data_IF_165645098784
#
_entry.id   IF_165645098784
#
_cell.length_a   1.000
_cell.length_b   1.000
_cell.length_c   1.000
_cell.angle_alpha   90.00
_cell.angle_beta   90.00
_cell.angle_gamma   90.00
#
_symmetry.space_group_name_H-M   'P 1'
#
loop_
_entity.id
_entity.type
_entity.pdbx_description
1 polymer ?
#
# COMPACT_ATOMS: atom_id res chain seq x y z
N UNK A 1 5.86 52.39 -49.11
CA UNK A 1 6.59 51.88 -47.55
C UNK A 1 6.02 51.04 -47.00
N UNK A 2 5.84 49.80 -46.54
CA UNK A 2 5.42 49.13 -45.82
C UNK A 2 6.46 48.30 -44.65
N UNK A 3 6.57 49.13 -43.36
CA UNK A 3 7.42 48.61 -42.46
C UNK A 3 6.85 46.67 -41.64
N UNK A 4 7.84 46.40 -41.74
CA UNK A 4 7.53 44.72 -41.35
C UNK A 4 8.32 44.91 -40.29
N UNK A 5 7.10 44.87 -39.38
CA UNK A 5 7.27 44.30 -37.48
C UNK A 5 7.73 42.43 -37.55
N UNK A 6 9.07 42.49 -36.82
CA UNK A 6 9.00 41.02 -36.91
C UNK A 6 9.03 40.62 -34.81
N UNK A 7 7.86 39.61 -34.78
CA UNK A 7 8.12 39.53 -33.73
C UNK A 7 9.19 39.12 -32.91
N UNK A 8 9.34 39.45 -31.45
CA UNK A 8 10.65 39.39 -30.44
C UNK A 8 10.31 38.36 -29.95
N UNK A 9 10.76 36.83 -30.15
CA UNK A 9 11.55 35.50 -29.29
C UNK A 9 11.61 36.16 -27.79
N UNK A 10 11.19 35.76 -27.38
CA UNK A 10 10.92 35.83 -25.49
C UNK A 10 11.54 34.36 -25.38
N UNK A 11 13.09 34.89 -24.84
CA UNK A 11 13.39 33.42 -24.61
C UNK A 11 13.48 33.11 -22.87
N UNK A 12 12.76 31.56 -23.13
CA UNK A 12 12.88 30.67 -21.94
C UNK A 12 14.42 30.93 -21.59
N UNK A 13 14.52 31.19 -20.29
CA UNK A 13 15.57 31.17 -19.41
C UNK A 13 15.74 29.50 -18.90
N UNK A 14 15.70 28.34 -19.52
CA UNK A 14 16.09 27.28 -18.26
C UNK A 14 17.10 27.61 -17.24
N UNK A 15 16.09 27.63 -16.13
CA UNK A 15 17.04 27.82 -14.61
C UNK A 15 17.19 26.09 -14.48
N UNK A 16 18.90 25.53 -15.04
CA UNK A 16 19.65 24.77 -14.39
C UNK A 16 19.51 24.96 -12.74
N UNK A 17 19.25 24.60 -12.33
CA UNK A 17 19.56 24.51 -10.70
C UNK A 17 20.35 23.32 -10.62
N UNK A 18 21.61 23.14 -10.95
CA UNK A 18 22.49 22.48 -10.43
C UNK A 18 22.78 22.19 -8.89
N UNK A 19 21.87 21.34 -8.47
CA UNK A 19 22.28 21.15 -6.88
C UNK A 19 23.56 21.01 -6.63
N UNK A 20 24.47 21.24 -5.71
CA UNK A 20 26.06 21.20 -5.33
C UNK A 20 25.78 19.36 -5.18
N UNK A 21 26.50 18.40 -5.77
CA UNK A 21 27.14 16.94 -5.47
C UNK A 21 27.63 17.12 -4.29
N UNK A 22 26.97 17.32 -3.60
CA UNK A 22 28.04 16.65 -1.68
C UNK A 22 27.89 15.50 -2.41
N UNK A 23 29.57 15.01 -2.42
CA UNK A 23 29.99 13.79 -2.49
C UNK A 23 29.26 13.41 -0.93
N UNK A 24 28.81 12.21 -0.88
CA UNK A 24 27.95 11.29 -0.04
C UNK A 24 29.50 10.24 0.67
N UNK A 25 29.94 10.63 1.44
CA UNK A 25 30.98 9.71 2.24
C UNK A 25 30.58 8.50 2.88
N UNK A 26 30.93 7.95 2.37
CA UNK A 26 30.69 6.31 3.18
C UNK A 26 31.53 6.59 4.39
N UNK A 27 30.85 6.31 5.97
CA UNK A 27 31.57 5.85 7.20
C UNK A 27 31.11 4.51 8.01
N UNK A 28 32.22 4.19 8.65
CA UNK A 28 31.76 3.34 9.26
C UNK A 28 31.15 3.29 10.68
N UNK A 29 30.40 2.98 10.96
CA UNK A 29 29.30 3.34 11.96
C UNK A 29 29.19 2.25 13.17
N UNK A 30 29.87 2.17 14.51
CA UNK A 30 28.84 1.00 15.41
C UNK A 30 27.97 0.48 15.11
N UNK A 31 27.16 -0.43 14.97
CA UNK A 31 26.12 -1.28 15.77
C UNK A 31 25.47 -0.38 16.69
N UNK A 32 25.64 -0.49 17.69
CA UNK A 32 25.58 0.31 19.22
C UNK A 32 25.31 1.92 18.69
N UNK A 33 25.75 2.60 18.05
CA UNK A 33 24.92 3.62 17.61
C UNK A 33 24.00 4.29 16.67
N UNK A 34 23.69 3.20 16.12
CA UNK A 34 22.67 2.97 15.13
C UNK A 34 21.38 3.19 16.05
N UNK A 35 20.34 4.06 16.05
CA UNK A 35 18.88 3.82 16.10
C UNK A 35 18.08 3.37 15.57
N UNK A 36 16.74 2.50 15.67
CA UNK A 36 15.80 2.38 15.04
C UNK A 36 15.36 3.50 14.67
N UNK A 37 14.55 3.92 13.47
CA UNK A 37 13.39 5.61 13.36
C UNK A 37 12.19 5.42 14.10
N UNK A 38 11.94 6.05 14.89
CA UNK A 38 10.90 6.39 15.33
C UNK A 38 9.48 6.14 15.42
N UNK A 39 8.24 5.00 15.30
CA UNK A 39 7.48 4.62 14.92
C UNK A 39 7.51 3.86 13.60
N UNK A 40 8.91 3.31 13.04
CA UNK A 40 9.02 2.61 11.79
C UNK A 40 7.87 1.34 11.27
N UNK A 41 6.82 2.09 10.29
CA UNK A 41 6.80 0.81 10.09
C UNK A 41 6.33 -0.18 9.39
N UNK A 42 7.82 -0.95 8.54
CA UNK A 42 8.15 -1.75 8.45
C UNK A 42 9.13 -2.55 9.53
N UNK A 43 8.65 -4.30 9.82
CA UNK A 43 8.58 -5.11 10.63
C UNK A 43 9.72 -5.81 9.68
N UNK A 44 11.07 -6.34 10.78
CA UNK A 44 12.53 -6.58 10.38
C UNK A 44 11.79 -8.12 10.78
N UNK A 45 11.80 -8.81 9.64
CA UNK A 45 11.22 -10.35 10.07
C UNK A 45 12.54 -11.39 10.02
N UNK A 46 13.00 -12.41 11.13
CA UNK A 46 13.87 -13.78 10.82
C UNK A 46 13.56 -14.39 9.97
N UNK A 47 13.05 -14.17 8.61
CA UNK A 47 12.49 -15.24 7.68
C UNK A 47 13.90 -16.09 7.10
N UNK A 48 13.77 -16.69 5.89
CA UNK A 48 14.96 -17.20 4.99
C UNK A 48 15.50 -16.28 4.71
N UNK A 49 15.14 -15.26 3.88
CA UNK A 49 15.30 -14.29 3.30
C UNK A 49 16.44 -13.14 4.14
N UNK A 50 16.38 -13.13 5.75
CA UNK A 50 17.09 -12.65 6.42
C UNK A 50 18.44 -13.39 6.77
N UNK A 51 18.44 -14.57 6.83
CA UNK A 51 19.13 -15.82 7.20
C UNK A 51 20.29 -15.92 5.73
N UNK A 52 19.93 -15.66 4.02
CA UNK A 52 20.49 -15.37 3.49
C UNK A 52 21.53 -14.38 3.51
N UNK A 53 20.37 -12.87 3.83
CA UNK A 53 21.36 -11.93 3.69
C UNK A 53 22.03 -11.45 5.02
N UNK A 54 21.72 -12.53 5.87
CA UNK A 54 23.01 -12.27 6.92
C UNK A 54 24.57 -13.28 6.62
N UNK A 55 24.01 -14.39 5.71
CA UNK A 55 25.11 -15.10 5.65
C UNK A 55 25.78 -14.36 4.31
N UNK A 56 25.31 -13.63 3.33
CA UNK A 56 25.82 -12.73 2.06
C UNK A 56 26.36 -11.74 3.09
N UNK A 57 26.41 -11.05 4.17
CA UNK A 57 26.84 -10.07 4.87
C UNK A 57 28.33 -10.66 5.72
N UNK A 58 28.06 -11.97 6.11
CA UNK A 58 29.02 -12.25 6.99
C UNK A 58 30.15 -12.83 5.63
N UNK A 59 30.10 -13.04 4.50
CA UNK A 59 31.43 -13.08 3.29
C UNK A 59 31.73 -12.08 3.12
N UNK A 60 30.77 -11.47 2.31
CA UNK A 60 31.18 -9.77 1.63
C UNK A 60 30.95 -8.76 2.07
N UNK A 61 30.67 -8.73 3.43
CA UNK A 61 30.68 -7.50 4.09
C UNK A 61 29.25 -6.59 3.82
N UNK A 62 28.84 -5.67 4.24
CA UNK A 62 27.56 -4.75 3.74
C UNK A 62 28.14 -3.90 2.73
N UNK A 63 27.61 -4.37 1.28
CA UNK A 63 28.29 -4.23 0.17
C UNK A 63 27.38 -2.86 -0.60
N UNK A 64 25.97 -2.22 0.16
CA UNK A 64 25.37 -1.36 -0.29
C UNK A 64 25.17 -0.17 1.62
N UNK A 65 25.71 0.54 1.47
CA UNK A 65 25.77 1.47 2.81
C UNK A 65 24.19 1.91 3.30
N UNK A 66 23.86 2.07 4.57
CA UNK A 66 23.02 2.02 5.32
C UNK A 66 23.06 3.71 4.83
N UNK A 67 21.69 4.27 5.04
CA UNK A 67 21.19 5.92 5.19
C UNK A 67 20.74 5.82 6.94
N UNK A 68 22.04 7.08 7.60
CA UNK A 68 21.08 7.97 8.58
C UNK A 68 21.24 9.12 8.23
N UNK A 69 20.76 9.58 10.07
CA UNK A 69 20.97 10.98 10.03
C UNK A 69 21.51 11.31 11.61
N UNK A 70 22.08 12.13 12.05
CA UNK A 70 22.56 12.53 13.09
C UNK A 70 21.17 12.84 14.12
N UNK A 71 21.02 12.25 15.78
CA UNK A 71 20.37 12.36 16.35
C UNK A 71 20.91 13.65 17.31
N UNK A 72 20.13 14.43 17.97
CA UNK A 72 20.64 15.37 18.83
C UNK A 72 20.96 14.81 20.33
N UNK A 73 20.38 13.30 20.70
CA UNK A 73 21.02 12.79 21.86
C UNK A 73 22.41 12.25 21.70
N UNK A 74 23.03 12.29 20.41
CA UNK A 74 24.01 11.34 19.91
C UNK A 74 23.64 9.80 19.52
N UNK A 75 24.53 9.47 18.86
CA UNK A 75 24.28 8.41 17.61
C UNK A 75 24.13 8.98 16.24
N UNK A 76 23.14 8.06 15.26
CA UNK A 76 22.60 8.11 14.38
C UNK A 76 21.04 7.46 14.22
N UNK A 77 20.40 7.94 13.58
CA UNK A 77 18.72 7.04 13.11
C UNK A 77 19.08 6.67 12.20
N UNK A 78 18.54 5.47 12.01
CA UNK A 78 18.38 4.95 10.21
C UNK A 78 16.85 5.01 9.72
N UNK A 79 17.41 5.47 8.35
CA UNK A 79 16.64 5.85 7.52
C UNK A 79 16.00 4.48 6.18
N UNK A 80 17.60 4.12 6.23
CA UNK A 80 17.24 3.39 5.50
C UNK A 80 18.33 2.00 5.83
N UNK A 81 17.78 0.76 5.84
CA UNK A 81 18.94 -0.45 6.24
C UNK A 81 18.92 -0.88 7.83
N UNK A 82 17.51 -1.19 8.35
CA UNK A 82 17.42 -1.83 9.33
C UNK A 82 17.44 -3.31 8.80
N UNK A 83 17.35 -3.60 7.86
CA UNK A 83 17.47 -5.08 7.64
C UNK A 83 18.58 -5.51 7.39
N UNK A 84 19.81 -4.75 6.82
CA UNK A 84 21.58 -4.37 7.10
C UNK A 84 22.00 -4.35 8.11
N UNK A 85 21.53 -3.52 9.20
CA UNK A 85 21.91 -3.87 10.60
C UNK A 85 21.95 -4.98 11.30
N UNK A 86 20.53 -5.13 10.91
CA UNK A 86 19.93 -6.85 11.48
C UNK A 86 20.96 -7.76 10.97
N UNK A 87 21.21 -8.03 9.66
CA UNK A 87 21.73 -8.86 9.04
C UNK A 87 23.30 -9.08 9.58
N UNK A 88 23.78 -7.72 10.08
CA UNK A 88 25.15 -7.42 10.50
C UNK A 88 25.33 -7.96 11.94
N UNK A 89 24.37 -7.96 13.04
CA UNK A 89 24.06 -8.18 14.19
C UNK A 89 23.96 -10.04 14.32
N UNK A 90 23.14 -10.84 13.31
CA UNK A 90 23.30 -12.05 12.95
C UNK A 90 24.71 -12.24 12.61
N UNK A 91 25.50 -12.07 11.52
CA UNK A 91 26.58 -12.45 11.23
C UNK A 91 28.01 -11.74 12.23
N UNK A 92 27.24 -11.32 13.13
CA UNK A 92 28.61 -11.20 14.42
C UNK A 92 29.31 -9.85 14.22
N UNK A 93 29.27 -8.73 13.36
CA UNK A 93 29.93 -7.72 12.81
C UNK A 93 29.34 -6.72 13.92
N UNK A 94 30.31 -5.68 14.23
CA UNK A 94 30.60 -4.64 15.00
C UNK A 94 30.07 -3.20 14.50
N UNK A 95 30.21 -3.23 13.16
CA UNK A 95 29.90 -1.97 12.77
C UNK A 95 29.57 -1.87 11.41
N UNK A 96 28.69 -1.05 10.57
CA UNK A 96 28.35 -0.76 9.13
C UNK A 96 28.97 0.11 8.63
N UNK A 97 28.64 0.23 7.14
CA UNK A 97 29.00 1.28 6.37
C UNK A 97 27.68 2.04 6.07
N UNK A 98 27.80 3.34 6.61
CA UNK A 98 26.40 4.05 6.23
C UNK A 98 26.44 5.17 5.90
N UNK A 99 25.95 6.53 5.05
CA UNK A 99 25.55 7.22 4.70
C UNK A 99 25.25 8.31 5.16
N UNK A 100 25.63 9.53 5.92
CA UNK A 100 25.23 10.06 7.23
C UNK A 100 24.84 11.20 6.10
N UNK A 101 23.55 12.04 6.25
CA UNK A 101 22.57 13.08 5.43
C UNK A 101 22.06 13.95 6.83
N UNK A 102 22.67 15.04 7.03
CA UNK A 102 21.88 16.16 7.93
C UNK A 102 20.66 16.45 7.22
N UNK A 103 19.55 16.06 7.79
CA UNK A 103 17.79 16.25 7.56
C UNK A 103 16.90 16.24 8.35
N UNK A 104 15.95 17.15 8.39
CA UNK A 104 14.98 17.24 9.03
C UNK A 104 13.70 16.02 9.50
N UNK A 105 13.29 15.68 10.67
CA UNK A 105 12.54 14.45 10.48
C UNK A 105 11.45 13.96 9.38
N UNK A 106 10.94 15.25 9.80
CA UNK A 106 10.23 15.14 8.03
C UNK A 106 10.40 14.55 6.59
N UNK A 107 12.10 15.59 6.48
CA UNK A 107 12.15 14.92 5.36
C UNK A 107 13.07 13.37 5.25
N UNK A 108 13.58 12.90 6.47
CA UNK A 108 13.63 11.45 6.89
C UNK A 108 12.04 10.67 6.41
N UNK A 109 11.16 10.89 7.30
CA UNK A 109 10.04 10.45 7.28
C UNK A 109 9.64 10.39 5.83
N UNK A 110 9.59 11.25 4.68
CA UNK A 110 9.00 11.04 3.67
C UNK A 110 10.52 10.10 2.69
N UNK A 111 11.76 10.05 3.22
CA UNK A 111 12.74 9.43 2.65
C UNK A 111 12.77 7.65 2.72
N UNK A 112 12.20 7.43 4.12
CA UNK A 112 12.33 6.42 4.68
C UNK A 112 10.88 4.94 4.07
N UNK A 113 10.01 5.90 4.26
CA UNK A 113 9.01 5.57 3.34
C UNK A 113 8.68 5.14 2.01
N UNK A 114 9.73 6.07 1.43
CA UNK A 114 9.72 5.83 -0.14
C UNK A 114 10.55 4.69 -0.63
N UNK A 115 11.68 4.80 0.15
CA UNK A 115 12.60 3.87 0.17
C UNK A 115 12.37 2.33 0.51
N UNK A 116 11.01 2.04 1.07
CA UNK A 116 10.53 0.54 1.56
C UNK A 116 9.29 0.52 0.81
N UNK A 117 8.50 1.39 -0.05
CA UNK A 117 6.95 1.38 -0.43
C UNK A 117 7.31 0.97 -1.94
N UNK A 118 8.67 0.57 -2.21
CA UNK A 118 9.05 -0.14 -3.57
C UNK A 118 9.26 -1.58 -4.04
N UNK A 119 9.35 -2.28 -1.99
CA UNK A 119 9.33 -3.44 -1.94
C UNK A 119 8.37 -4.27 -2.42
N UNK A 120 8.36 -5.29 -3.10
CA UNK A 120 7.27 -6.25 -3.29
C UNK A 120 6.03 -7.00 -2.27
N UNK A 121 6.87 -7.03 -1.53
CA UNK A 121 5.80 -7.53 -0.02
C UNK A 121 6.15 -7.01 1.13
N UNK A 122 5.27 -5.88 1.07
CA UNK A 122 4.62 -5.10 2.09
C UNK A 122 3.27 -5.60 2.62
N UNK A 123 3.39 -5.75 3.78
CA UNK A 123 1.87 -6.03 4.78
C UNK A 123 0.83 -4.86 4.22
N UNK A 124 -0.18 -4.88 4.17
CA UNK A 124 -1.74 -4.15 4.04
C UNK A 124 -1.42 -2.85 5.39
N UNK A 125 -1.15 -3.40 6.79
CA UNK A 125 -0.85 -3.11 7.94
C UNK A 125 0.01 -1.35 7.48
N UNK A 126 1.57 -2.40 7.36
CA UNK A 126 2.79 -1.83 7.00
C UNK A 126 2.54 -0.43 6.00
N UNK A 127 1.88 -0.71 5.17
CA UNK A 127 2.12 0.41 4.18
C UNK A 127 0.48 1.03 4.24
N UNK A 128 -0.33 0.88 5.32
CA UNK A 128 -1.23 1.98 5.78
C UNK A 128 -0.69 2.40 6.49
N UNK A 129 0.21 2.49 7.37
CA UNK A 129 0.76 3.25 8.41
C UNK A 129 1.92 3.97 7.43
N UNK A 130 2.89 3.87 6.91
CA UNK A 130 4.06 4.31 6.16
C UNK A 130 3.17 5.34 5.24
N UNK A 131 2.05 5.51 4.72
CA UNK A 131 1.30 6.27 3.57
C UNK A 131 0.34 6.93 4.72
N UNK A 132 0.10 6.86 5.92
CA UNK A 132 -0.16 7.84 6.90
C UNK A 132 1.25 8.70 7.31
N UNK A 133 1.88 7.98 7.67
CA UNK A 133 3.13 8.63 8.09
C UNK A 133 3.72 9.43 7.25
N UNK A 134 4.24 9.52 5.98
CA UNK A 134 4.40 10.15 4.84
C UNK A 134 3.42 11.70 4.73
N UNK A 135 2.04 11.25 4.56
CA UNK A 135 0.93 12.48 4.57
C UNK A 135 0.85 13.48 5.60
N UNK A 136 1.21 12.73 7.07
CA UNK A 136 1.37 13.48 8.01
C UNK A 136 2.97 14.75 8.18
N UNK A 137 3.68 14.22 7.51
CA UNK A 137 4.90 14.59 7.41
C UNK A 137 4.82 16.07 6.09
N UNK A 138 4.47 15.29 5.36
CA UNK A 138 3.93 16.32 3.94
C UNK A 138 3.01 17.90 4.25
N UNK A 139 2.46 17.52 5.33
CA UNK A 139 1.26 18.51 5.77
C UNK A 139 1.68 18.97 6.84
N UNK A 140 2.72 18.41 7.31
CA UNK A 140 4.10 19.70 8.84
C UNK A 140 4.83 20.67 7.78
N UNK A 141 4.96 20.14 6.87
CA UNK A 141 6.50 20.32 6.33
C UNK A 141 5.63 21.58 5.25
N UNK A 142 4.66 21.72 4.69
CA UNK A 142 3.46 22.57 3.98
C UNK A 142 3.19 23.70 4.74
N UNK A 143 3.39 23.65 5.91
CA UNK A 143 2.83 24.95 7.13
C UNK A 143 1.34 24.66 7.06
N UNK A 144 0.91 25.37 8.13
CA UNK A 144 -0.70 26.19 7.91
C UNK A 144 -0.28 26.78 6.95
N UNK A 145 -1.45 26.97 6.20
CA UNK A 145 -1.58 27.98 5.06
C UNK A 145 -2.40 29.21 6.06
N UNK A 146 -1.54 30.10 5.29
CA UNK A 146 -1.99 31.71 6.32
C UNK A 146 -3.31 31.91 6.05
N UNK A 147 -3.95 32.71 6.82
CA UNK A 147 -5.58 33.44 6.51
C UNK A 147 -5.93 33.75 5.21
N UNK A 148 -4.57 34.56 4.46
CA UNK A 148 -4.98 34.99 3.44
C UNK A 148 -5.15 34.03 2.16
N UNK A 149 -4.14 32.70 2.64
CA UNK A 149 -4.26 31.58 1.06
C UNK A 149 -5.95 30.84 1.75
N UNK A 150 -6.44 31.04 3.19
CA UNK A 150 -7.51 30.24 3.58
C UNK A 150 -8.58 31.36 2.45
N UNK A 151 -8.94 32.05 2.86
CA UNK A 151 -9.71 33.10 1.97
C UNK A 151 -10.02 33.22 0.28
N UNK A 152 -8.82 32.89 -0.08
CA UNK A 152 -8.62 32.72 -1.97
C UNK A 152 -8.60 31.43 -2.09
N UNK A 153 -8.41 30.44 -1.42
CA UNK A 153 -8.45 29.21 -2.11
C UNK A 153 -9.36 28.72 -3.07
N UNK A 154 -9.66 28.43 -3.77
CA UNK A 154 -11.03 27.90 -4.08
C UNK A 154 -11.39 26.57 -3.22
N UNK A 155 -12.65 26.68 -3.13
CA UNK A 155 -12.59 25.63 -1.94
C UNK A 155 -12.59 23.85 -2.03
N UNK A 156 -11.70 24.04 -2.39
CA UNK A 156 -10.95 22.39 -2.48
C UNK A 156 -10.02 21.95 -1.29
N UNK A 157 -10.07 21.21 -0.53
CA UNK A 157 -9.51 21.39 0.88
C UNK A 157 -8.41 20.92 0.52
N UNK A 158 -7.09 21.59 1.31
CA UNK A 158 -5.54 21.29 1.46
C UNK A 158 -5.56 20.13 1.03
N UNK A 159 -6.34 19.42 2.26
CA UNK A 159 -6.27 17.52 2.19
C UNK A 159 -6.28 17.18 0.70
N UNK A 160 -6.93 17.46 0.46
CA UNK A 160 -7.03 16.80 -1.61
C UNK A 160 -5.76 16.44 -2.35
N UNK A 161 -4.89 17.89 -1.66
CA UNK A 161 -4.22 18.25 -2.78
C UNK A 161 -2.70 17.04 -2.03
N UNK A 162 -2.34 16.86 -1.20
CA UNK A 162 -1.59 16.16 -0.29
C UNK A 162 -1.68 14.66 -0.46
N UNK A 163 -3.25 13.97 -0.79
CA UNK A 163 -3.13 12.43 -0.64
C UNK A 163 -3.04 12.35 -2.52
N UNK A 164 -2.99 13.05 -3.19
CA UNK A 164 -3.12 13.26 -4.74
C UNK A 164 -1.30 13.11 -5.16
N UNK A 165 -0.72 14.25 -4.81
CA UNK A 165 0.69 13.97 -4.33
C UNK A 165 0.81 12.80 -4.05
N UNK A 166 0.99 12.29 -3.21
CA UNK A 166 1.20 10.90 -2.51
C UNK A 166 1.03 9.79 -3.28
N UNK A 167 -0.01 9.91 -3.82
CA UNK A 167 -0.78 9.40 -4.35
C UNK A 167 0.04 8.82 -6.17
N UNK A 168 0.72 9.87 -6.68
CA UNK A 168 1.17 10.71 -7.79
C UNK A 168 2.61 9.93 -7.59
N UNK A 169 3.01 9.82 -6.65
CA UNK A 169 4.90 9.33 -6.43
C UNK A 169 4.67 8.31 -5.83
N UNK A 170 3.62 7.36 -5.61
CA UNK A 170 3.53 6.05 -5.35
C UNK A 170 2.76 5.18 -6.88
N UNK A 171 2.45 5.44 -7.95
CA UNK A 171 1.52 5.60 -9.19
C UNK A 171 0.04 5.13 -8.58
N UNK A 172 -0.45 5.09 -7.21
CA UNK A 172 -1.58 4.92 -7.03
C UNK A 172 -2.40 6.30 -7.19
N UNK A 173 -3.83 6.42 -7.14
CA UNK A 173 -4.62 7.49 -6.82
C UNK A 173 -5.11 7.42 -5.40
N UNK A 174 -5.20 8.94 -5.30
CA UNK A 174 -5.44 9.26 -3.74
C UNK A 174 -6.46 9.10 -3.16
N UNK A 175 -7.61 7.94 -3.64
CA UNK A 175 -8.32 7.80 -3.01
C UNK A 175 -7.83 6.02 -2.70
N UNK A 176 -7.07 5.56 -3.38
CA UNK A 176 -6.11 4.05 -2.97
C UNK A 176 -5.40 4.42 -1.46
N UNK A 177 -4.63 5.44 -1.87
CA UNK A 177 -4.17 6.53 -0.46
C UNK A 177 -5.04 6.50 0.78
N UNK A 178 -6.01 7.06 0.55
CA UNK A 178 -7.07 7.18 1.59
C UNK A 178 -7.53 6.09 2.17
N UNK A 179 -7.84 5.43 1.17
CA UNK A 179 -7.94 4.06 1.67
C UNK A 179 -7.53 2.71 2.57
N UNK A 180 -5.82 3.09 2.33
CA UNK A 180 -4.71 1.84 3.06
C UNK A 180 -4.95 3.27 4.37
N UNK A 181 -4.82 4.05 4.35
CA UNK A 181 -4.75 4.92 6.04
C UNK A 181 -5.97 4.75 6.63
N UNK A 182 -7.22 4.47 5.63
CA UNK A 182 -8.26 4.02 6.87
C UNK A 182 -8.29 3.15 7.76
N UNK A 183 -7.09 1.85 6.75
CA UNK A 183 -7.04 0.47 7.58
C UNK A 183 -6.36 1.16 9.04
N UNK A 184 -5.97 2.19 9.36
CA UNK A 184 -5.22 2.39 10.57
C UNK A 184 -6.03 2.44 12.00
N UNK A 185 -6.95 2.88 11.82
CA UNK A 185 -8.42 2.90 12.29
C UNK A 185 -8.97 1.65 13.18
N UNK A 186 -8.16 0.47 11.98
CA UNK A 186 -8.55 -1.17 12.59
C UNK A 186 -8.02 -1.43 14.11
N UNK A 187 -8.68 -2.05 14.37
CA UNK A 187 -8.01 -2.90 15.73
C UNK A 187 -7.04 -3.82 15.35
N UNK A 188 -6.05 -4.13 16.41
CA UNK A 188 -4.66 -4.92 15.47
C UNK A 188 -5.27 -6.30 15.70
N UNK A 189 -5.99 -6.63 16.18
CA UNK A 189 -6.51 -8.27 16.02
C UNK A 189 -7.38 -8.28 14.23
N UNK A 190 -7.77 -7.48 13.62
CA UNK A 190 -8.96 -6.85 12.94
C UNK A 190 -7.58 -6.45 11.76
N UNK A 191 -6.60 -6.23 12.02
CA UNK A 191 -5.80 -5.50 11.20
C UNK A 191 -4.69 -6.59 11.05
N UNK A 192 -4.13 -7.60 11.56
CA UNK A 192 -4.05 -8.99 11.24
C UNK A 192 -4.47 -10.08 10.42
N UNK A 193 -5.93 -9.89 10.42
CA UNK A 193 -6.86 -10.80 9.52
C UNK A 193 -6.64 -9.94 8.26
N UNK A 194 -6.17 -8.94 7.76
CA UNK A 194 -6.08 -8.43 6.77
C UNK A 194 -4.73 -8.85 6.04
N UNK A 195 -3.72 -8.33 6.82
CA UNK A 195 -2.56 -8.93 6.76
C UNK A 195 -2.26 -10.56 6.24
N UNK A 196 -2.47 -11.39 7.15
CA UNK A 196 -3.02 -12.88 7.06
C UNK A 196 -3.55 -13.03 5.83
N UNK A 197 -4.24 -12.12 4.92
CA UNK A 197 -5.17 -12.52 3.93
C UNK A 197 -6.91 -13.15 3.81
N UNK A 198 -7.36 -13.31 5.70
CA UNK A 198 -8.39 -13.60 5.83
C UNK A 198 -9.61 -12.80 5.65
N UNK A 199 -9.16 -11.46 5.56
CA UNK A 199 -10.29 -10.22 5.32
C UNK A 199 -9.59 -9.73 4.39
N UNK A 200 -9.88 -9.64 2.96
CA UNK A 200 -9.96 -9.07 1.79
C UNK A 200 -9.68 -7.40 2.20
N UNK A 201 -9.16 -6.68 1.41
CA UNK A 201 -8.51 -5.06 1.29
C UNK A 201 -10.13 -4.38 0.82
N UNK A 202 -11.08 -4.47 0.06
CA UNK A 202 -12.24 -3.92 0.03
C UNK A 202 -12.99 -4.01 1.12
N UNK A 203 -13.31 -5.00 1.84
CA UNK A 203 -14.17 -5.15 3.04
C UNK A 203 -13.88 -4.30 3.98
N UNK A 204 -12.41 -4.78 4.34
CA UNK A 204 -11.26 -3.58 5.38
C UNK A 204 -11.62 -2.63 5.33
N UNK A 205 -11.47 -1.86 4.18
CA UNK A 205 -11.76 -0.40 4.19
C UNK A 205 -13.15 0.13 4.83
N UNK A 206 -14.34 -1.09 4.31
CA UNK A 206 -15.76 -0.25 5.20
C UNK A 206 -15.57 -0.90 6.44
N UNK A 207 -14.90 -1.80 6.82
CA UNK A 207 -14.47 -1.48 8.38
C UNK A 207 -14.02 -1.24 9.19
N UNK A 208 -13.20 -0.24 8.52
CA UNK A 208 -12.44 0.69 9.39
C UNK A 208 -13.14 2.03 10.05
N UNK A 209 -14.58 2.14 9.30
CA UNK A 209 -15.18 3.27 10.01
C UNK A 209 -15.84 2.43 11.11
N UNK A 210 -15.92 1.42 10.98
CA UNK A 210 -16.73 1.08 12.47
C UNK A 210 -15.88 1.92 13.99
N UNK A 211 -17.05 1.80 14.78
CA UNK A 211 -16.26 2.05 16.24
C UNK A 211 -15.56 0.60 16.80
N UNK A 212 -14.52 1.11 17.40
CA UNK A 212 -14.11 0.54 18.18
C UNK A 212 -14.52 -0.80 18.85
N UNK A 213 -15.40 -0.72 19.31
CA UNK A 213 -16.77 -1.67 20.42
C UNK A 213 -17.22 -2.51 19.39
N UNK A 214 -17.57 -1.73 18.38
CA UNK A 214 -18.28 -2.79 17.07
C UNK A 214 -17.39 -3.64 16.63
N UNK A 215 -16.12 -3.27 16.00
CA UNK A 215 -15.07 -4.09 15.42
C UNK A 215 -14.43 -5.11 16.98
N UNK A 216 -14.62 -4.63 18.34
CA UNK A 216 -14.84 -5.54 18.41
C UNK A 216 -15.83 -6.93 18.65
N UNK A 217 -17.11 -6.37 18.29
CA UNK A 217 -18.08 -7.28 18.63
C UNK A 217 -18.29 -7.86 17.20
N UNK A 218 -17.80 -7.68 16.03
CA UNK A 218 -17.32 -8.19 14.90
C UNK A 218 -16.43 -9.32 15.19
N UNK A 219 -15.26 -9.43 16.04
CA UNK A 219 -14.30 -10.30 16.27
C UNK A 219 -14.80 -11.77 16.43
N UNK A 220 -15.96 -10.97 17.50
CA UNK A 220 -16.60 -12.15 18.70
C UNK A 220 -17.88 -13.10 17.52
N UNK A 221 -18.19 -12.30 16.58
CA UNK A 221 -19.18 -12.63 15.78
C UNK A 221 -18.02 -13.29 14.29
N UNK A 222 -16.90 -12.74 14.06
CA UNK A 222 -16.19 -13.83 13.35
C UNK A 222 -15.72 -15.31 13.92
N UNK A 223 -15.38 -15.26 15.30
CA UNK A 223 -15.25 -16.55 15.67
C UNK A 223 -16.36 -17.28 15.83
N UNK A 224 -17.28 -17.41 16.40
CA UNK A 224 -18.68 -17.68 16.53
C UNK A 224 -19.28 -18.53 15.44
N UNK A 225 -19.13 -17.80 14.01
CA UNK A 225 -19.86 -17.86 12.78
C UNK A 225 -18.65 -18.63 11.67
N UNK A 226 -17.06 -18.69 12.24
CA UNK A 226 -16.44 -19.13 11.69
C UNK A 226 -15.82 -18.07 9.80
N UNK A 227 -16.54 -17.41 9.88
CA UNK A 227 -16.58 -16.12 8.60
C UNK A 227 -16.62 -14.92 8.58
N UNK A 228 -15.61 -14.74 7.44
CA UNK A 228 -15.78 -12.97 7.52
C UNK A 228 -16.36 -12.67 6.88
N UNK A 229 -16.31 -11.39 6.44
CA UNK A 229 -17.32 -10.62 6.18
C UNK A 229 -17.00 -9.97 4.71
N UNK A 230 -17.86 -10.01 4.18
CA UNK A 230 -17.99 -10.17 2.24
C UNK A 230 -17.84 -8.71 2.65
N UNK A 231 -17.99 -7.75 0.88
CA UNK A 231 -18.41 -6.40 0.77
C UNK A 231 -19.00 -6.23 0.87
N UNK A 232 -20.57 -6.54 0.30
CA UNK A 232 -21.32 -6.46 0.73
C UNK A 232 -22.16 -6.27 2.16
N UNK A 233 -21.83 -7.59 3.06
CA UNK A 233 -22.08 -7.03 4.35
C UNK A 233 -21.48 -5.90 4.74
N UNK A 234 -19.86 -5.70 5.00
CA UNK A 234 -19.27 -4.99 5.54
C UNK A 234 -19.92 -3.86 5.32
N UNK A 235 -20.17 -3.18 3.79
CA UNK A 235 -20.87 -2.00 3.03
C UNK A 235 -22.04 -2.17 4.34
N UNK A 236 -23.02 -3.21 4.61
CA UNK A 236 -24.23 -2.83 5.24
C UNK A 236 -24.05 -2.42 7.13
N UNK A 237 -22.94 -2.86 7.34
CA UNK A 237 -22.67 -2.84 8.73
C UNK A 237 -21.96 -1.25 8.64
N UNK A 238 -21.23 -0.99 8.05
CA UNK A 238 -20.73 0.39 7.86
C UNK A 238 -22.06 1.66 7.67
N UNK A 239 -23.00 1.32 6.89
CA UNK A 239 -24.36 2.21 6.97
C UNK A 239 -25.09 2.15 8.44
N UNK A 240 -25.11 0.87 9.19
CA UNK A 240 -25.86 0.15 10.32
C UNK A 240 -24.97 1.51 11.60
N UNK A 241 -23.90 1.21 10.92
CA UNK A 241 -22.51 1.86 11.91
C UNK A 241 -23.13 3.41 11.87
N UNK A 242 -23.14 3.83 11.10
CA UNK A 242 -23.28 5.42 10.63
C UNK A 242 -24.95 5.99 11.29
N UNK A 243 -25.81 4.93 11.50
CA UNK A 243 -26.84 5.38 12.05
C UNK A 243 -26.93 4.85 13.40
N UNK A 244 -25.76 4.48 13.96
CA UNK A 244 -26.17 4.21 15.32
C UNK A 244 -27.54 2.78 15.15
N UNK A 245 -27.51 2.19 14.21
CA UNK A 245 -28.27 0.99 14.34
C UNK A 245 -27.69 -0.69 14.59
N UNK A 246 -26.24 0.04 14.85
CA UNK A 246 -25.37 -1.48 14.52
C UNK A 246 -25.13 -2.22 15.76
N UNK A 247 -26.14 -3.26 16.33
CA UNK A 247 -25.58 -3.81 17.47
C UNK A 247 -25.60 -5.29 16.99
N UNK A 248 -25.58 -6.56 18.18
CA UNK A 248 -24.91 -7.61 18.29
C UNK A 248 -26.18 -8.59 17.43
N UNK A 249 -27.11 -7.96 17.37
CA UNK A 249 -28.22 -8.79 16.94
C UNK A 249 -28.35 -8.59 15.39
N UNK A 250 -27.99 -7.69 15.01
CA UNK A 250 -28.21 -7.04 13.62
C UNK A 250 -26.88 -7.42 12.70
N UNK A 251 -25.63 -7.53 13.44
CA UNK A 251 -24.23 -8.33 12.92
C UNK A 251 -24.03 -9.67 12.77
N UNK A 252 -24.94 -10.38 13.60
CA UNK A 252 -25.32 -11.84 13.53
C UNK A 252 -25.93 -11.95 11.95
N UNK A 253 -27.39 -11.55 12.12
CA UNK A 253 -28.11 -11.53 11.01
C UNK A 253 -27.70 -11.03 9.64
N UNK A 254 -26.63 -10.19 9.56
CA UNK A 254 -25.39 -9.51 8.10
C UNK A 254 -24.76 -10.88 8.28
N UNK A 255 -24.05 -11.51 9.28
CA UNK A 255 -22.75 -12.61 8.91
C UNK A 255 -23.54 -14.01 8.59
N UNK A 256 -24.77 -14.02 9.40
CA UNK A 256 -25.49 -15.34 8.76
C UNK A 256 -26.29 -15.87 7.76
N UNK A 257 -26.28 -14.12 7.02
CA UNK A 257 -26.74 -14.29 5.43
C UNK A 257 -25.66 -15.41 4.72
N UNK A 258 -26.01 -16.24 3.89
CA UNK A 258 -25.63 -17.24 2.99
C UNK A 258 -24.86 -16.21 2.09
N UNK A 259 -23.52 -16.10 1.90
CA UNK A 259 -22.26 -15.30 0.84
C UNK A 259 -23.63 -15.95 -0.11
N UNK A 260 -23.80 -14.49 -1.64
CA UNK A 260 -23.69 -15.16 -2.54
C UNK A 260 -22.76 -15.83 -3.21
N UNK A 261 -22.93 -17.22 -4.31
CA UNK A 261 -21.70 -17.86 -4.44
C UNK A 261 -21.10 -16.35 -5.61
N UNK A 262 -20.18 -16.50 -5.58
CA UNK A 262 -19.03 -15.63 -6.27
C UNK A 262 -19.37 -16.41 -8.08
N UNK A 263 -20.05 -15.20 -8.23
CA UNK A 263 -20.29 -15.37 -10.16
C UNK A 263 -18.78 -15.17 -10.69
N UNK A 264 -18.34 -16.76 -10.72
CA UNK A 264 -17.10 -16.81 -11.19
C UNK A 264 -17.54 -16.39 -13.28
N UNK A 265 -17.61 -15.28 -13.58
CA UNK A 265 -17.89 -15.06 -14.65
C UNK A 265 -17.04 -14.97 -15.62
N UNK A 266 -16.77 -16.21 -16.65
CA UNK A 266 -15.50 -16.19 -17.30
C UNK A 266 -15.75 -15.55 -18.33
N UNK A 267 -15.53 -13.89 -18.63
CA UNK A 267 -15.23 -13.62 -19.60
C UNK A 267 -14.59 -14.06 -20.82
N UNK A 268 -15.13 -14.33 -22.02
CA UNK A 268 -14.24 -14.76 -23.45
C UNK A 268 -14.13 -13.55 -24.03
N UNK A 269 -12.92 -13.13 -24.38
CA UNK A 269 -13.01 -11.93 -25.57
C UNK A 269 -13.29 -12.52 -26.57
N UNK A 270 -14.48 -11.77 -27.37
CA UNK A 270 -15.22 -12.12 -28.35
C UNK A 270 -14.49 -11.81 -29.65
N UNK A 271 -13.14 -11.54 -29.70
CA UNK A 271 -11.93 -11.84 -30.65
C UNK A 271 -11.46 -13.21 -31.12
N UNK A 272 -11.00 -13.71 -29.89
CA UNK A 272 -11.02 -15.37 -29.68
C UNK A 272 -11.43 -15.90 -30.25
N UNK A 273 -12.70 -15.89 -29.92
CA UNK A 273 -14.33 -16.87 -30.13
C UNK A 273 -14.84 -16.63 -31.57
N UNK A 274 -14.51 -15.30 -32.80
CA UNK A 274 -15.06 -14.99 -33.91
C UNK A 274 -13.85 -16.25 -34.60
N UNK A 275 -13.23 -16.86 -34.41
CA UNK A 275 -12.14 -17.62 -35.38
C UNK A 275 -12.45 -19.05 -35.58
N UNK A 276 -13.64 -18.99 -34.56
CA UNK A 276 -14.25 -20.58 -34.21
C UNK A 276 -15.81 -20.58 -34.68
N UNK A 277 -16.61 -19.53 -34.88
CA UNK A 277 -17.73 -19.62 -35.16
C UNK A 277 -18.32 -18.56 -36.31
N UNK A 278 -18.98 -18.90 -37.10
CA UNK A 278 -19.74 -17.56 -38.36
C UNK A 278 -20.09 -16.44 -38.14
N UNK A 279 -19.99 -15.65 -38.54
CA UNK A 279 -19.56 -14.01 -38.25
C UNK A 279 -21.21 -13.53 -37.74
N UNK A 280 -22.60 -14.69 -38.86
CA UNK A 280 -23.90 -14.32 -38.17
C UNK A 280 -24.35 -14.92 -36.83
N UNK A 281 -23.28 -15.40 -36.04
CA UNK A 281 -24.09 -15.84 -35.03
C UNK A 281 -24.14 -15.07 -34.07
N UNK A 282 -25.26 -14.97 -33.11
CA UNK A 282 -25.38 -14.25 -32.23
C UNK A 282 -24.55 -14.63 -30.76
N UNK A 283 -24.49 -13.58 -29.59
CA UNK A 283 -23.83 -14.10 -28.58
C UNK A 283 -24.20 -15.21 -28.28
N UNK A 284 -25.83 -15.46 -27.78
CA UNK A 284 -26.53 -16.31 -27.49
C UNK A 284 -26.22 -17.59 -27.75
N UNK A 285 -25.86 -17.59 -29.21
CA UNK A 285 -25.63 -18.85 -30.03
C UNK A 285 -24.49 -19.24 -30.10
N UNK A 286 -23.29 -18.05 -29.54
CA UNK A 286 -22.50 -18.68 -29.83
C UNK A 286 -22.27 -19.46 -28.33
N UNK A 287 -22.96 -18.69 -27.10
CA UNK A 287 -22.66 -19.14 -25.50
C UNK A 287 -23.60 -20.80 -25.94
N UNK A 288 -24.79 -20.52 -26.52
CA UNK A 288 -25.39 -21.90 -26.41
C UNK A 288 -24.42 -23.06 -26.96
N UNK A 289 -24.01 -22.80 -28.11
CA UNK A 289 -22.81 -23.66 -28.63
C UNK A 289 -21.68 -24.19 -27.93
N UNK A 290 -21.18 -23.29 -27.53
CA UNK A 290 -19.93 -23.53 -26.17
C UNK A 290 -20.84 -24.68 -24.90
N UNK A 291 -21.52 -24.53 -24.42
CA UNK A 291 -22.26 -24.96 -23.55
C UNK A 291 -22.49 -26.47 -24.03
N UNK A 292 -23.39 -26.42 -25.55
CA UNK A 292 -23.21 -28.32 -25.53
C UNK A 292 -22.18 -28.76 -25.97
N UNK A 293 -20.78 -28.26 -26.56
CA UNK A 293 -19.33 -28.96 -26.85
C UNK A 293 -18.98 -29.13 -25.27
N UNK A 294 -18.94 -28.37 -24.35
CA UNK A 294 -18.49 -28.98 -23.08
C UNK A 294 -19.25 -30.07 -22.30
N UNK A 295 -20.66 -30.10 -22.77
CA UNK A 295 -21.84 -31.31 -22.29
C UNK A 295 -20.79 -32.48 -22.78
N UNK A 296 -20.69 -32.36 -24.35
CA UNK A 296 -20.41 -33.23 -25.28
C UNK A 296 -19.01 -33.81 -24.21
N UNK A 297 -18.12 -33.04 -24.74
CA UNK A 297 -16.78 -33.18 -23.81
C UNK A 297 -16.83 -34.05 -22.41
N UNK A 298 -17.63 -33.86 -21.49
CA UNK A 298 -17.81 -33.91 -20.15
C UNK A 298 -18.48 -35.63 -20.18
N UNK A 299 -19.38 -35.92 -20.74
CA UNK A 299 -19.36 -36.92 -20.99
C UNK A 299 -18.43 -37.75 -22.26
N UNK A 300 -17.88 -37.47 -23.01
CA UNK A 300 -17.03 -37.89 -23.06
C UNK A 300 -15.83 -37.94 -22.16
N UNK A 301 -14.81 -37.67 -21.40
CA UNK A 301 -14.08 -37.76 -20.16
C UNK A 301 -14.48 -38.72 -18.93
N UNK A 302 -15.89 -38.96 -19.12
CA UNK A 302 -16.89 -39.37 -17.83
C UNK A 302 -16.52 -41.61 -18.50
N UNK A 303 -16.95 -41.43 -19.71
CA UNK A 303 -16.83 -42.52 -20.37
C UNK A 303 -15.04 -43.62 -20.19
N UNK A 304 -14.49 -42.12 -20.52
CA UNK A 304 -12.67 -43.01 -20.58
C UNK A 304 -12.34 -42.77 -19.28
N UNK A 305 -12.59 -42.86 -17.99
CA UNK A 305 -12.64 -42.59 -16.91
C UNK A 305 -13.12 -43.84 -16.27
N UNK A 306 -13.93 -44.05 -16.57
CA UNK A 306 -15.10 -45.72 -16.29
C UNK A 306 -14.30 -46.70 -17.17
N UNK A 307 -13.66 -47.03 -18.32
CA UNK A 307 -12.45 -48.00 -18.69
C UNK A 307 -11.41 -48.08 -18.46
#
# INVERSE_FOLDING_TARGET
>A
MAETTTPKKRGRKAAAVGQPVTQEVVVMVPLAELHPFPDHPFQVRDDESMRETAASVKENGVIIPGLVRPREEGGYEIIAGHRRKHACELAGLTAMPVIVRDMDRDSATVVMVDSNLQRESILPSERAKAYKMKLDAIKRRAGRPSKDEQENAPNVSANFRSDDEVGQEAGVSGDTIRNYIALTQLVPELQKMVDDKKIALTPAYQLAALTPKEQALLLETIDSEQATPSLSQAQRMKKLSQSGELNEDTMLQIMAEQKKPERTDITLPGEKLRKYFPRSYTPMQIETTIFKLLDAWQRKRQREQSR
#
